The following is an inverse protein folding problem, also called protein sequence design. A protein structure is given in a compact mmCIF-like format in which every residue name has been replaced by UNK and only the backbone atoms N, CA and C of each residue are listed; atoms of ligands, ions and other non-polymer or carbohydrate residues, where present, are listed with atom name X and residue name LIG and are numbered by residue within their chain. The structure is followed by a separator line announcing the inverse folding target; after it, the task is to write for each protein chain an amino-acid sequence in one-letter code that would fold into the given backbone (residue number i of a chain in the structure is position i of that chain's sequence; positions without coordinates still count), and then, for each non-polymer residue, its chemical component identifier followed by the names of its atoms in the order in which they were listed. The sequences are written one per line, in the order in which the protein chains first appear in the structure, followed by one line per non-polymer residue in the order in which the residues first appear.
data_IF_622400780999
#
_entry.id   IF_622400780999
#
_cell.length_a   1.000
_cell.length_b   1.000
_cell.length_c   1.000
_cell.angle_alpha   90.00
_cell.angle_beta   90.00
_cell.angle_gamma   90.00
#
_symmetry.space_group_name_H-M   'P 1'
#
loop_
_entity.id
_entity.type
_entity.pdbx_description
1 polymer ?
#
# COMPACT_ATOMS: atom_id res chain seq x y z
N UNK A 1 13.48 -10.56 0.40
CA UNK A 1 12.84 -12.07 -0.61
C UNK A 1 12.99 -11.50 -1.63
N UNK A 2 12.50 -9.89 -2.35
CA UNK A 2 12.75 -9.81 -3.77
C UNK A 2 13.79 -9.70 -4.09
N UNK A 3 14.78 -9.73 -3.60
CA UNK A 3 16.57 -9.93 -4.04
C UNK A 3 16.78 -11.82 -4.73
N UNK A 4 15.99 -12.76 -3.71
CA UNK A 4 16.50 -13.77 -3.71
C UNK A 4 14.93 -14.08 -5.22
N UNK A 5 14.57 -13.77 -5.47
CA UNK A 5 13.08 -14.35 -6.10
C UNK A 5 13.16 -13.71 -7.67
N UNK A 6 13.30 -12.49 -7.50
CA UNK A 6 13.59 -11.97 -8.84
C UNK A 6 14.37 -12.18 -9.96
N UNK A 7 15.44 -12.38 -9.60
CA UNK A 7 16.26 -12.84 -10.67
C UNK A 7 15.86 -14.25 -11.69
N UNK A 8 15.15 -14.96 -10.69
CA UNK A 8 14.68 -16.21 -11.17
C UNK A 8 13.69 -15.86 -12.20
N UNK A 9 12.08 -15.00 -11.67
CA UNK A 9 11.46 -14.55 -12.62
C UNK A 9 11.77 -13.83 -14.18
N UNK A 10 12.97 -13.05 -13.78
CA UNK A 10 13.47 -12.52 -15.15
C UNK A 10 14.51 -13.96 -15.92
N UNK A 11 14.96 -14.30 -15.38
CA UNK A 11 15.13 -15.97 -16.63
C UNK A 11 14.04 -16.38 -17.20
N UNK A 12 12.54 -16.15 -16.55
CA UNK A 12 11.45 -16.66 -17.12
C UNK A 12 10.65 -15.87 -18.04
N UNK A 13 11.35 -14.69 -17.76
CA UNK A 13 10.24 -13.55 -18.14
C UNK A 13 9.29 -13.13 -18.32
N UNK A 14 8.83 -14.02 -16.40
CA UNK A 14 7.26 -13.75 -16.05
C UNK A 14 7.78 -13.84 -14.70
N UNK A 15 6.96 -12.91 -13.75
CA UNK A 15 7.00 -12.41 -12.54
C UNK A 15 5.46 -11.86 -11.92
N UNK A 16 5.52 -12.01 -11.06
CA UNK A 16 4.15 -11.05 -10.40
C UNK A 16 4.80 -11.18 -8.59
N UNK A 17 5.12 -9.72 -8.33
CA UNK A 17 5.49 -9.57 -6.47
C UNK A 17 4.38 -8.42 -6.12
N UNK A 18 4.00 -8.76 -5.35
CA UNK A 18 3.26 -7.91 -4.52
C UNK A 18 3.56 -7.70 -2.88
N UNK A 19 3.90 -6.77 -2.69
CA UNK A 19 4.62 -6.20 -1.28
C UNK A 19 3.56 -5.25 -0.54
N UNK A 20 3.08 -5.74 0.47
CA UNK A 20 1.87 -5.24 1.43
C UNK A 20 2.36 -4.08 1.94
N UNK A 21 1.69 -2.74 1.60
CA UNK A 21 2.32 -1.58 2.82
C UNK A 21 1.16 -1.53 3.39
N UNK A 22 0.72 -0.18 3.11
CA UNK A 22 -0.26 0.13 3.64
C UNK A 22 -1.07 2.03 2.75
N UNK A 23 -2.25 2.79 3.11
CA UNK A 23 -2.28 4.09 3.19
C UNK A 23 -1.73 4.64 4.12
N UNK A 24 -0.67 4.27 5.30
CA UNK A 24 0.11 4.63 6.37
C UNK A 24 1.33 5.16 5.38
N UNK A 25 1.99 4.45 4.60
CA UNK A 25 2.96 4.57 4.10
C UNK A 25 2.47 6.03 2.68
N UNK A 26 2.07 6.22 2.57
CA UNK A 26 1.20 7.41 2.03
C UNK A 26 1.06 8.92 2.40
N UNK A 27 0.64 8.79 3.37
CA UNK A 27 0.54 9.88 4.41
C UNK A 27 1.35 10.30 5.62
N UNK A 28 2.01 11.45 6.07
CA UNK A 28 2.60 11.34 7.27
C UNK A 28 2.12 11.57 8.31
N UNK A 29 2.10 11.15 9.52
CA UNK A 29 1.38 11.15 10.65
C UNK A 29 2.28 11.53 12.00
N UNK A 30 1.91 12.56 12.60
CA UNK A 30 2.60 12.11 13.85
C UNK A 30 2.63 11.87 14.68
N UNK A 31 3.97 11.49 15.31
CA UNK A 31 3.81 10.03 16.27
C UNK A 31 4.42 9.15 15.67
N UNK A 32 3.89 8.81 14.79
CA UNK A 32 4.11 7.60 13.45
C UNK A 32 5.84 7.52 12.76
N UNK A 33 6.30 6.97 14.23
CA UNK A 33 8.37 7.23 13.32
C UNK A 33 8.66 5.79 12.42
N UNK A 34 7.47 4.90 12.88
CA UNK A 34 8.11 3.21 12.00
C UNK A 34 7.22 2.73 10.93
N UNK A 35 6.00 2.87 11.81
CA UNK A 35 5.18 2.09 10.57
C UNK A 35 4.79 2.76 9.24
N UNK A 36 4.42 3.98 9.19
CA UNK A 36 4.69 4.95 8.09
C UNK A 36 5.89 4.45 7.58
N UNK A 37 7.08 5.00 7.96
CA UNK A 37 7.96 5.68 6.93
C UNK A 37 8.32 3.62 6.61
N UNK A 38 7.93 2.83 7.67
CA UNK A 38 8.76 1.21 6.93
C UNK A 38 7.56 0.65 5.74
N UNK A 39 6.35 1.58 5.95
CA UNK A 39 5.47 0.88 4.42
C UNK A 39 6.17 2.31 3.66
N UNK A 40 5.97 3.23 3.60
CA UNK A 40 6.45 4.48 2.38
C UNK A 40 8.02 3.46 1.57
N UNK A 41 8.52 3.19 2.93
CA UNK A 41 10.05 2.25 2.02
C UNK A 41 9.38 0.92 1.07
N UNK A 42 8.65 0.08 1.29
CA UNK A 42 7.89 -0.94 0.83
C UNK A 42 7.04 -0.55 -0.49
N UNK A 43 6.29 0.77 -0.30
CA UNK A 43 6.18 1.77 -1.91
C UNK A 43 7.48 2.02 -2.57
N UNK A 44 8.45 3.03 -2.03
CA UNK A 44 9.23 3.35 -3.24
C UNK A 44 10.29 2.14 -3.48
N UNK A 45 10.93 1.15 -2.80
CA UNK A 45 11.26 -0.65 -3.15
C UNK A 45 10.26 -1.10 -4.40
N UNK A 46 8.94 -0.75 -4.57
CA UNK A 46 7.99 -1.49 -5.85
C UNK A 46 8.66 -0.90 -6.52
N UNK A 47 8.32 0.84 -6.59
CA UNK A 47 8.27 1.58 -7.95
C UNK A 47 9.39 1.55 -8.40
N UNK A 48 11.42 1.36 -7.58
CA UNK A 48 12.47 0.97 -8.06
C UNK A 48 12.53 -0.18 -8.61
N UNK A 49 11.53 -1.66 -8.06
CA UNK A 49 12.27 -2.72 -8.87
C UNK A 49 11.34 -2.83 -9.56
N UNK A 50 10.07 -2.23 -9.81
CA UNK A 50 8.58 -2.33 -11.41
C UNK A 50 9.50 -1.32 -12.20
N UNK A 51 10.14 -0.35 -12.23
CA UNK A 51 10.97 0.34 -13.33
C UNK A 51 12.23 -0.39 -13.74
N UNK A 52 12.72 -0.73 -12.81
CA UNK A 52 13.89 -2.33 -13.46
C UNK A 52 13.27 -3.42 -14.28
N UNK A 53 12.42 -3.85 -13.95
CA UNK A 53 11.66 -5.54 -14.42
C UNK A 53 10.50 -5.59 -14.96
N UNK A 54 10.03 -4.17 -15.32
CA UNK A 54 8.59 -4.59 -16.18
C UNK A 54 8.66 -4.89 -17.08
N UNK A 55 9.87 -4.58 -17.84
CA UNK A 55 10.55 -4.78 -19.52
C UNK A 55 10.89 -6.15 -19.74
N UNK A 56 11.02 -6.53 -18.54
CA UNK A 56 11.05 -7.90 -18.71
C UNK A 56 10.03 -8.94 -18.29
N UNK A 57 8.50 -8.58 -18.99
CA UNK A 57 7.89 -9.40 -18.08
C UNK A 57 7.42 -9.63 -16.40
N UNK A 58 8.39 -8.95 -15.67
CA UNK A 58 8.16 -8.97 -14.15
C UNK A 58 7.94 -7.50 -13.94
N UNK A 59 6.25 -7.83 -12.84
CA UNK A 59 5.59 -6.85 -12.22
C UNK A 59 5.48 -6.89 -11.11
N UNK A 60 5.77 -6.19 -10.53
CA UNK A 60 6.13 -5.20 -9.21
C UNK A 60 5.29 -4.15 -8.29
N UNK A 61 4.56 -4.90 -7.54
CA UNK A 61 3.29 -3.57 -7.25
C UNK A 61 3.41 -3.19 -5.67
N UNK A 62 3.42 -1.98 -5.40
CA UNK A 62 2.65 -1.49 -3.37
C UNK A 62 1.38 -1.81 -3.81
N UNK A 63 1.11 -2.86 -2.66
CA UNK A 63 -0.33 -2.80 -2.33
C UNK A 63 -0.81 -2.14 -1.51
N UNK A 64 -1.38 -1.16 -1.17
CA UNK A 64 -1.38 0.35 -0.25
C UNK A 64 -3.04 -0.12 0.74
N UNK A 65 -3.85 -1.50 1.05
CA UNK A 65 -4.82 -1.07 2.10
C UNK A 65 -4.54 0.31 3.17
N UNK A 66 -6.09 0.34 3.02
CA UNK A 66 -6.61 1.10 4.50
C UNK A 66 -7.43 0.08 5.29
N UNK A 67 -8.24 0.85 5.79
CA UNK A 67 -8.97 -0.01 6.58
C UNK A 67 -9.80 -1.32 6.42
N UNK A 68 -9.24 -2.14 6.63
CA UNK A 68 -9.49 -3.89 6.40
C UNK A 68 -9.64 -4.85 7.53
N UNK A 69 -10.90 -5.45 7.49
CA UNK A 69 -11.57 -6.44 8.26
C UNK A 69 -10.97 -7.74 8.02
N UNK A 70 -9.89 -7.31 9.44
CA UNK A 70 -8.59 -8.50 9.46
C UNK A 70 -8.27 -8.60 10.82
N UNK A 71 -8.13 -9.85 11.62
CA UNK A 71 -7.23 -10.07 12.99
C UNK A 71 -6.25 -9.20 13.23
N UNK A 72 -5.90 -8.27 12.20
CA UNK A 72 -4.51 -7.52 12.26
C UNK A 72 -5.51 -6.10 13.45
N UNK A 73 -6.11 -6.06 13.22
CA UNK A 73 -7.07 -4.92 14.35
C UNK A 73 -7.86 -5.34 15.68
N UNK A 74 -7.11 -6.52 16.13
CA UNK A 74 -7.29 -7.12 17.43
C UNK A 74 -6.52 -6.61 18.71
N UNK A 75 -5.43 -6.51 18.01
CA UNK A 75 -4.18 -6.26 19.05
C UNK A 75 -3.83 -4.40 19.70
N UNK A 76 -4.09 -4.59 21.03
CA UNK A 76 -4.07 -3.43 21.47
C UNK A 76 -4.96 -1.91 20.79
N UNK A 77 -4.08 -0.67 20.58
CA UNK A 77 -5.19 0.66 20.67
C UNK A 77 -5.89 0.51 19.61
N UNK A 78 -5.58 -0.62 18.27
CA UNK A 78 -6.71 -0.54 17.30
C UNK A 78 -7.71 -1.08 17.21
N UNK A 79 -8.51 -1.87 18.44
CA UNK A 79 -9.50 -2.08 18.52
C UNK A 79 -10.73 -0.59 18.76
N UNK A 80 -10.26 0.28 19.93
CA UNK A 80 -10.40 1.47 19.75
C UNK A 80 -10.59 2.21 18.79
N UNK A 81 -9.69 2.14 17.97
CA UNK A 81 -9.73 3.13 16.68
C UNK A 81 -10.44 2.09 15.38
N UNK A 82 -10.58 1.14 15.72
CA UNK A 82 -12.41 0.21 14.88
C UNK A 82 -13.59 0.87 15.47
N UNK A 83 -13.75 1.24 16.38
CA UNK A 83 -14.96 1.50 17.08
C UNK A 83 -15.69 3.27 16.84
N UNK A 84 -14.04 3.58 16.57
CA UNK A 84 -14.41 5.08 16.78
C UNK A 84 -13.96 5.17 14.89
N UNK A 85 -14.13 4.80 14.46
CA UNK A 85 -14.03 4.72 12.31
C UNK A 85 -15.18 4.44 11.70
N UNK A 86 -15.82 5.54 11.05
CA UNK A 86 -17.09 4.96 10.09
C UNK A 86 -16.60 4.09 9.49
N UNK A 87 -18.08 2.72 9.19
CA UNK A 87 -18.02 1.51 8.70
C UNK A 87 -17.60 1.47 7.14
N UNK A 88 -18.18 2.76 6.38
CA UNK A 88 -17.83 2.46 4.72
C UNK A 88 -16.92 2.79 4.64
N UNK A 89 -15.50 3.39 5.42
CA UNK A 89 -14.00 3.27 4.94
C UNK A 89 -13.31 1.94 5.44
N UNK A 90 -14.43 1.25 5.73
CA UNK A 90 -13.55 -0.41 6.26
C UNK A 90 -13.93 -1.53 4.75
N UNK A 91 -12.56 -2.08 4.30
CA UNK A 91 -13.34 -3.00 2.95
C UNK A 91 -12.79 -4.58 3.67
N UNK A 92 -13.59 -5.40 2.88
CA UNK A 92 -13.08 -6.92 2.95
C UNK A 92 -11.63 -7.05 2.84
N UNK A 93 -10.68 -8.01 3.44
CA UNK A 93 -9.38 -8.56 3.08
C UNK A 93 -9.59 -9.16 1.33
N UNK A 94 -11.01 -10.13 1.18
CA UNK A 94 -11.24 -10.16 0.22
C UNK A 94 -11.07 -9.85 -1.28
N UNK A 95 -11.60 -8.09 -0.79
CA UNK A 95 -11.46 -7.02 -1.77
C UNK A 95 -10.34 -6.65 -2.14
N UNK A 96 -10.13 -6.08 -1.18
CA UNK A 96 -8.35 -6.06 -0.96
C UNK A 96 -7.32 -6.53 -1.94
N UNK A 97 -7.34 -8.23 -1.29
CA UNK A 97 -6.62 -9.12 -2.76
C UNK A 97 -7.08 -8.88 -3.75
N UNK A 98 -8.37 -9.06 -4.57
CA UNK A 98 -8.41 -9.13 -5.54
C UNK A 98 -8.14 -7.63 -6.17
N UNK A 99 -8.43 -6.65 -5.04
CA UNK A 99 -7.73 -5.23 -6.16
C UNK A 99 -6.16 -5.50 -6.55
N UNK A 100 -5.23 -6.14 -5.60
CA UNK A 100 -3.95 -6.33 -5.25
C UNK A 100 -3.64 -6.86 -6.68
N UNK A 101 -4.22 -8.24 -7.01
CA UNK A 101 -4.26 -9.02 -8.15
C UNK A 101 -4.12 -8.33 -9.31
N UNK A 102 -5.34 -7.96 -9.68
CA UNK A 102 -5.67 -7.68 -10.77
C UNK A 102 -5.02 -5.95 -11.16
N UNK A 103 -4.24 -5.52 -9.91
CA UNK A 103 -3.29 -4.29 -10.13
C UNK A 103 -2.15 -5.27 -10.96
N UNK A 104 -1.43 -5.83 -10.02
CA UNK A 104 0.17 -6.45 -10.52
C UNK A 104 -0.22 -7.50 -11.45
N UNK A 105 -1.33 -7.76 -12.43
CA UNK A 105 -1.22 -8.72 -13.59
C UNK A 105 -1.66 -7.08 -14.44
N UNK A 106 -1.96 -5.92 -14.39
CA UNK A 106 -1.99 -5.59 -15.12
C UNK A 106 -0.71 -4.28 -15.18
N UNK A 107 0.22 -5.10 -14.56
CA UNK A 107 1.40 -3.49 -14.29
C UNK A 107 1.72 -2.64 -13.54
N UNK A 108 0.92 -2.67 -12.82
CA UNK A 108 0.33 -1.13 -12.18
C UNK A 108 1.11 -1.52 -10.72
N UNK A 109 2.01 -0.42 -10.78
CA UNK A 109 3.30 -0.05 -9.45
C UNK A 109 2.49 -0.04 -7.81
N UNK A 110 1.51 0.32 -7.77
CA UNK A 110 1.24 1.31 -7.13
C UNK A 110 -0.37 0.93 -6.98
N UNK A 111 -0.97 -0.05 -5.91
CA UNK A 111 -2.68 -0.10 -5.77
C UNK A 111 -2.89 0.36 -4.73
N UNK A 112 -3.42 1.65 -4.65
CA UNK A 112 -4.54 1.97 -2.80
C UNK A 112 -5.88 1.26 -3.24
N UNK A 113 -5.97 0.00 -2.56
CA UNK A 113 -7.12 -0.34 -2.06
C UNK A 113 -8.21 0.38 -1.39
N UNK A 114 -9.69 -0.08 -2.10
CA UNK A 114 -10.74 0.89 -1.24
C UNK A 114 -11.09 2.21 -2.52
N UNK A 115 -12.23 2.54 -2.95
CA UNK A 115 -12.14 3.15 -3.64
C UNK A 115 -12.45 4.80 -2.99
N UNK A 116 -12.62 4.84 -1.82
CA UNK A 116 -12.53 6.30 -1.19
C UNK A 116 -10.85 6.56 -1.40
N UNK A 117 -9.94 5.66 -0.31
CA UNK A 117 -8.72 6.09 -0.62
C UNK A 117 -8.23 6.18 -1.84
N UNK A 118 -8.84 5.64 -2.81
CA UNK A 118 -8.21 6.06 -3.94
C UNK A 118 -8.40 7.65 -4.60
N UNK A 119 -9.46 7.74 -4.03
CA UNK A 119 -10.35 9.43 -4.63
C UNK A 119 -9.23 10.46 -3.69
N UNK A 120 -8.34 9.92 -2.61
CA UNK A 120 -7.97 10.96 -1.60
C UNK A 120 -6.47 11.08 -2.18
N UNK A 121 -6.06 9.44 -1.78
CA UNK A 121 -4.49 9.42 -2.91
C UNK A 121 -3.84 10.54 -3.22
N UNK A 122 -4.35 11.18 -4.44
CA UNK A 122 -3.59 12.47 -5.23
C UNK A 122 -3.42 13.46 -4.43
N UNK A 123 -4.34 13.65 -3.66
CA UNK A 123 -4.23 14.66 -2.49
C UNK A 123 -3.10 14.70 -1.86
N UNK A 124 -3.01 13.69 -1.35
CA UNK A 124 -1.90 13.07 -0.05
C UNK A 124 -0.66 13.76 -0.64
N UNK A 125 -0.45 12.99 -2.14
CA UNK A 125 0.90 12.62 -2.67
C UNK A 125 0.95 14.28 -3.57
N UNK A 126 -0.13 15.24 -3.25
CA UNK A 126 0.55 16.55 -3.92
C UNK A 126 1.16 17.50 -3.00
N UNK A 127 2.21 18.43 -3.41
CA UNK A 127 3.18 19.16 -2.39
C UNK A 127 2.37 20.05 -2.31
N UNK A 128 1.62 20.79 -2.59
CA UNK A 128 0.22 21.62 -2.35
C UNK A 128 -0.85 21.59 -0.92
N UNK A 129 -1.28 20.21 -1.27
CA UNK A 129 -2.27 19.77 -0.63
C UNK A 129 -1.39 18.96 0.43
N UNK A 130 -0.61 18.32 0.56
CA UNK A 130 -0.04 17.34 1.62
C UNK A 130 -0.04 17.82 2.78
N UNK A 131 0.25 19.14 3.05
CA UNK A 131 0.31 19.61 4.70
C UNK A 131 -1.14 19.77 5.15
N UNK A 132 -1.87 19.66 4.27
CA UNK A 132 -3.65 19.71 4.82
C UNK A 132 -4.15 18.66 5.70
N UNK A 133 -3.45 17.66 5.12
CA UNK A 133 -3.70 16.13 5.36
C UNK A 133 -2.52 15.87 6.43
N UNK A 134 -1.68 16.12 6.62
CA UNK A 134 -0.87 15.95 7.74
C UNK A 134 -1.52 15.64 9.10
N UNK A 135 -1.60 14.22 9.48
CA UNK A 135 -2.02 14.04 10.93
C UNK A 135 -1.78 14.75 11.81
N UNK A 136 -1.94 15.83 12.96
CA UNK A 136 -0.72 16.01 13.74
C UNK A 136 -1.65 15.27 15.11
N UNK A 137 -1.42 14.73 15.93
CA UNK A 137 -1.78 14.63 16.96
C UNK A 137 -1.47 15.80 18.26
N UNK A 138 -2.32 16.25 18.83
CA UNK A 138 -2.41 17.11 19.38
C UNK A 138 -2.63 15.95 20.86
#
# INVERSE_FOLDING_TARGET
MCHRFIPKMLSKKFGRVINVSSVAGRISRAGDCHYGPMKAYLVALSEALNASTHNHGVNVSALCPGFTHTDFHQVGDLEEMKENTPRFIWYSAQTVVQEGLRAVEKGRTIQVSGRLYRWIDPLFQSVWTRKIFQINRQ
#
